data_IF_680418155081
#
_entry.id   IF_680418155081
#
_cell.length_a   1.000
_cell.length_b   1.000
_cell.length_c   1.000
_cell.angle_alpha   90.00
_cell.angle_beta   90.00
_cell.angle_gamma   90.00
#
_symmetry.space_group_name_H-M   'P 1'
#
loop_
_entity.id
_entity.type
_entity.pdbx_description
1 polymer ?
#
# COMPACT_ATOMS: atom_id res chain seq x y z
N UNK A 1 -9.96 0.38 -7.70
CA UNK A 1 -9.61 1.45 -8.46
C UNK A 1 -8.61 0.87 -9.73
N UNK A 2 -7.78 0.05 -9.48
CA UNK A 2 -6.96 -0.71 -10.40
C UNK A 2 -7.54 -1.36 -11.52
N UNK A 3 -8.87 -2.11 -11.72
CA UNK A 3 -9.42 -2.44 -12.51
C UNK A 3 -9.91 -1.26 -13.46
N UNK A 4 -10.31 -0.34 -13.16
CA UNK A 4 -11.08 0.94 -13.80
C UNK A 4 -10.13 1.65 -14.42
N UNK A 5 -9.05 1.91 -13.31
CA UNK A 5 -7.52 2.50 -14.45
C UNK A 5 -7.19 1.47 -15.45
N UNK A 6 -7.25 0.16 -15.37
CA UNK A 6 -6.84 -0.79 -16.46
C UNK A 6 -7.73 -0.48 -17.54
N UNK A 7 -9.37 -0.74 -17.19
CA UNK A 7 -10.37 -0.79 -18.46
C UNK A 7 -9.71 0.81 -18.82
N UNK A 8 -9.63 1.99 -18.18
CA UNK A 8 -9.26 3.48 -19.01
C UNK A 8 -8.62 3.39 -19.67
N UNK A 9 -7.20 2.82 -19.48
CA UNK A 9 -6.41 2.81 -20.26
C UNK A 9 -6.44 1.67 -21.61
N UNK A 10 -7.06 0.95 -21.73
CA UNK A 10 -7.12 0.02 -22.82
C UNK A 10 -7.78 0.86 -23.80
N UNK A 11 -9.10 1.17 -23.37
CA UNK A 11 -9.73 2.20 -23.77
C UNK A 11 -9.14 3.41 -24.85
N UNK A 12 -8.21 3.97 -24.07
CA UNK A 12 -7.77 5.37 -24.27
C UNK A 12 -6.45 5.02 -25.86
N UNK A 13 -5.48 3.50 -25.39
CA UNK A 13 -4.66 3.37 -26.45
C UNK A 13 -5.90 2.80 -27.71
N UNK A 14 -6.91 3.08 -27.22
CA UNK A 14 -7.39 1.88 -28.77
C UNK A 14 -7.66 3.07 -29.90
N UNK A 15 -7.60 4.24 -29.64
CA UNK A 15 -8.20 5.33 -30.50
C UNK A 15 -6.90 6.07 -30.67
N UNK A 16 -5.92 6.44 -29.89
CA UNK A 16 -4.40 7.23 -30.11
C UNK A 16 -3.48 6.53 -30.60
N UNK A 17 -2.87 6.84 -31.89
CA UNK A 17 -1.95 6.55 -32.83
C UNK A 17 -0.24 7.07 -31.66
N UNK A 18 -0.56 7.31 -30.59
CA UNK A 18 0.82 7.38 -29.80
C UNK A 18 0.49 7.11 -28.17
N UNK A 19 1.62 6.77 -27.57
CA UNK A 19 1.32 6.22 -26.25
C UNK A 19 0.96 7.26 -25.12
N UNK A 20 -0.28 7.07 -24.81
CA UNK A 20 -1.07 8.15 -23.87
C UNK A 20 -1.13 7.23 -22.36
N UNK A 21 -0.44 7.80 -21.25
CA UNK A 21 -0.59 6.94 -20.55
C UNK A 21 -1.60 7.59 -19.28
N UNK A 22 -2.52 6.79 -19.28
CA UNK A 22 -3.87 7.75 -18.34
C UNK A 22 -3.93 7.25 -16.88
N UNK A 23 -3.73 8.10 -15.94
CA UNK A 23 -3.86 7.69 -14.65
C UNK A 23 -4.75 7.98 -13.58
N UNK A 24 -5.54 7.26 -13.59
CA UNK A 24 -7.21 7.28 -13.01
C UNK A 24 -6.75 7.34 -11.53
N UNK A 25 -6.21 8.75 -10.75
CA UNK A 25 -6.23 8.85 -9.37
C UNK A 25 -7.64 9.66 -9.04
N UNK A 26 -8.48 8.45 -8.23
CA UNK A 26 -9.15 9.35 -7.59
C UNK A 26 -8.72 9.60 -6.26
N UNK A 27 -8.84 11.13 -5.92
CA UNK A 27 -8.27 11.95 -4.84
C UNK A 27 -7.61 11.58 -4.06
N UNK A 28 -6.62 11.29 -4.34
CA UNK A 28 -5.32 10.75 -3.49
C UNK A 28 -5.51 9.39 -3.11
N UNK A 29 -6.05 8.84 -3.50
CA UNK A 29 -6.61 7.27 -3.03
C UNK A 29 -5.07 6.94 -2.70
N UNK A 30 -4.07 6.43 -3.53
CA UNK A 30 -2.78 5.88 -3.17
C UNK A 30 -2.08 6.33 -1.73
N UNK A 31 -2.05 7.47 -1.71
CA UNK A 31 -1.34 8.54 -0.79
C UNK A 31 -2.33 8.26 0.80
N UNK A 32 -3.53 8.12 0.48
CA UNK A 32 -4.24 8.02 1.56
C UNK A 32 -4.21 6.44 2.43
N UNK A 33 -4.42 5.63 0.96
CA UNK A 33 -3.74 4.02 1.51
C UNK A 33 -2.71 3.82 2.09
N UNK A 34 -1.72 4.61 1.67
CA UNK A 34 -0.26 4.31 2.10
C UNK A 34 -0.60 4.61 3.38
N UNK A 35 -0.42 6.24 3.56
CA UNK A 35 -1.09 6.53 4.88
C UNK A 35 -1.75 5.42 6.09
N UNK A 36 -2.33 4.94 5.86
CA UNK A 36 -3.35 4.04 6.26
C UNK A 36 -2.43 2.77 6.57
N UNK A 37 -2.11 2.40 6.10
CA UNK A 37 -0.95 1.27 6.03
C UNK A 37 0.29 1.51 6.86
N UNK A 38 0.59 2.68 7.10
CA UNK A 38 2.15 3.52 8.03
C UNK A 38 1.36 3.43 9.18
N UNK A 39 0.09 3.73 9.56
CA UNK A 39 -0.72 3.99 10.98
C UNK A 39 -0.80 2.52 11.52
N UNK A 40 -1.44 1.99 10.81
CA UNK A 40 -1.56 0.07 11.08
C UNK A 40 -0.60 -0.49 11.60
N UNK A 41 0.59 -0.41 10.84
CA UNK A 41 1.79 -0.86 11.17
C UNK A 41 2.38 -0.16 12.30
N UNK A 42 2.33 1.34 12.80
CA UNK A 42 2.60 1.55 14.27
C UNK A 42 1.81 1.40 15.09
N UNK A 43 0.86 1.29 14.75
CA UNK A 43 -0.41 0.75 15.86
C UNK A 43 0.13 -0.68 16.21
N UNK A 44 0.10 -1.47 15.48
CA UNK A 44 0.32 -3.17 16.14
C UNK A 44 1.77 -3.07 16.21
N UNK A 45 2.60 -2.39 16.13
CA UNK A 45 4.18 -1.96 16.89
C UNK A 45 4.25 -1.37 18.24
N UNK A 46 3.08 -0.46 18.38
CA UNK A 46 2.61 -0.76 19.58
C UNK A 46 2.34 -1.78 20.54
N UNK A 47 1.37 -2.42 19.93
CA UNK A 47 0.88 -3.31 20.62
C UNK A 47 1.51 -4.68 20.86
N UNK A 48 2.50 -5.19 20.07
CA UNK A 48 2.93 -5.96 20.12
C UNK A 48 3.83 -5.42 21.03
N UNK A 49 4.88 -4.15 21.00
CA UNK A 49 5.59 -3.71 22.13
C UNK A 49 5.09 -3.75 23.64
N UNK A 50 3.49 -3.54 23.91
CA UNK A 50 2.73 -3.22 25.29
C UNK A 50 2.60 -5.24 25.53
N UNK A 51 2.14 -5.89 24.72
CA UNK A 51 1.95 -7.30 25.18
C UNK A 51 2.77 -8.43 24.81
N UNK A 52 4.23 -8.15 24.03
CA UNK A 52 4.94 -8.73 23.60
C UNK A 52 4.71 -10.01 23.18
N UNK A 53 3.16 -10.31 22.35
CA UNK A 53 2.64 -11.50 21.73
C UNK A 53 2.83 -11.23 19.87
N UNK A 54 3.13 -11.85 19.36
CA UNK A 54 3.42 -11.74 18.13
C UNK A 54 2.00 -11.31 16.98
N UNK A 55 2.08 -10.66 15.99
CA UNK A 55 0.70 -10.10 15.43
C UNK A 55 1.25 -11.08 14.20
N UNK A 56 0.00 -11.54 13.22
CA UNK A 56 -0.05 -12.13 12.01
C UNK A 56 -1.32 -11.11 11.25
N UNK A 57 -0.66 -10.65 9.95
CA UNK A 57 -1.58 -9.77 9.37
C UNK A 57 -2.53 -10.41 8.75
N UNK A 58 -2.98 -10.18 7.58
CA UNK A 58 -3.66 -10.57 6.47
C UNK A 58 -3.08 -10.44 5.45
N UNK A 59 -3.28 -11.54 4.19
CA UNK A 59 -1.91 -11.35 2.95
C UNK A 59 -2.40 -9.99 2.46
N UNK A 60 -1.64 -9.49 1.90
CA UNK A 60 -1.04 -8.20 1.46
C UNK A 60 -0.51 -8.24 -0.20
N UNK A 61 -0.58 -7.28 -1.07
CA UNK A 61 0.03 -6.97 -2.47
C UNK A 61 1.83 -6.85 -1.99
N UNK A 62 2.69 -6.85 -2.92
CA UNK A 62 4.21 -6.93 -2.74
C UNK A 62 4.40 -5.35 -2.29
N UNK A 63 3.43 -4.11 -3.59
CA UNK A 63 3.50 -2.79 -2.56
C UNK A 63 3.49 -2.69 -0.96
N UNK A 64 2.41 -3.10 -0.73
CA UNK A 64 1.32 -2.81 0.77
C UNK A 64 2.48 -3.31 1.43
N UNK A 65 2.82 -4.75 1.64
CA UNK A 65 4.04 -4.99 2.31
C UNK A 65 5.30 -4.63 2.48
N UNK A 66 5.64 -3.78 1.46
CA UNK A 66 6.84 -2.83 1.37
C UNK A 66 6.68 -1.84 2.35
N UNK A 67 5.21 -0.82 2.53
CA UNK A 67 5.02 -0.04 2.92
C UNK A 67 5.16 -0.65 4.60
N UNK A 68 4.76 -1.20 5.33
CA UNK A 68 4.59 -1.75 6.29
C UNK A 68 6.21 -1.86 6.84
N UNK A 69 6.68 -2.75 6.37
CA UNK A 69 8.30 -3.44 6.24
C UNK A 69 9.54 -1.65 6.54
N UNK A 70 8.88 -0.98 5.51
CA UNK A 70 9.73 0.45 5.85
C UNK A 70 9.47 1.07 6.49
N UNK A 71 8.33 1.04 6.85
CA UNK A 71 7.16 2.22 8.27
C UNK A 71 8.19 1.49 9.75
N UNK A 72 8.40 0.43 9.60
CA UNK A 72 8.99 -0.67 10.93
C UNK A 72 10.39 -0.51 10.87
N UNK A 73 11.32 -0.23 10.11
CA UNK A 73 12.20 -0.80 9.55
C UNK A 73 13.35 -0.09 10.55
N UNK A 74 13.39 1.38 11.10
CA UNK A 74 13.53 2.16 12.17
C UNK A 74 13.09 1.55 13.51
N UNK A 75 12.29 0.50 14.20
CA UNK A 75 11.93 -0.10 15.48
C UNK A 75 13.19 -0.99 16.03
N UNK A 76 13.91 -0.96 17.00
CA UNK A 76 14.65 -1.81 17.20
C UNK A 76 14.12 -2.72 18.13
N UNK A 77 12.78 -2.30 18.56
CA UNK A 77 11.72 -3.26 18.87
C UNK A 77 11.09 -4.12 18.51
N UNK A 78 10.79 -3.64 17.39
CA UNK A 78 10.11 -4.64 16.29
C UNK A 78 10.18 -5.15 15.43
N UNK A 79 10.62 -6.66 14.70
CA UNK A 79 10.83 -6.93 13.53
C UNK A 79 9.95 -7.81 12.59
N UNK A 80 9.50 -7.31 11.39
CA UNK A 80 8.69 -7.67 10.13
C UNK A 80 9.76 -8.96 9.53
N UNK A 81 8.80 -10.23 9.49
CA UNK A 81 9.16 -11.59 8.36
C UNK A 81 8.86 -10.71 7.01
#
# INVERSE_FOLDING_TARGET
LDAIQYLTNLVAHKDVSGHCHIVVDVENYRSRREETLVNLAKRLASKVKRNRQKVSLEPMNAFERKIIHTALQGDKNVVTN
#
